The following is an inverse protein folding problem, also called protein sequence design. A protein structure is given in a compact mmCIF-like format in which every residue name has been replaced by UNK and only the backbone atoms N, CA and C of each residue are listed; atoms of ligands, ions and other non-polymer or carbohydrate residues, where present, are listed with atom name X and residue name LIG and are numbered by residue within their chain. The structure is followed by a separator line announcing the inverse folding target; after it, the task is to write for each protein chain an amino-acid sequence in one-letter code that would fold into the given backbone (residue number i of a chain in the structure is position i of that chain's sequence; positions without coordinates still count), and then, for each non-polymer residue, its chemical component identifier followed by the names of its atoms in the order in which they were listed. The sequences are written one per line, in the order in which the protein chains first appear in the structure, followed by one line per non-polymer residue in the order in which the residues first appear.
data_IF_079465759754
#
_entry.id   IF_079465759754
#
_cell.length_a   1.000
_cell.length_b   1.000
_cell.length_c   1.000
_cell.angle_alpha   90.00
_cell.angle_beta   90.00
_cell.angle_gamma   90.00
#
_symmetry.space_group_name_H-M   'P 1'
#
loop_
_entity.id
_entity.type
_entity.pdbx_description
1 polymer ?
#
# COMPACT_ATOMS: atom_id res chain seq x y z
N UNK A 1 -10.02 24.27 7.54
CA UNK A 1 -10.09 23.45 8.87
C UNK A 1 -11.15 22.41 8.88
N UNK A 2 -11.67 22.01 7.41
CA UNK A 2 -12.26 20.60 7.62
C UNK A 2 -11.50 19.36 7.28
N UNK A 3 -10.46 19.49 6.76
CA UNK A 3 -9.41 18.17 6.58
C UNK A 3 -9.06 17.36 8.10
N UNK A 4 -8.98 17.87 9.26
CA UNK A 4 -9.35 17.10 10.47
C UNK A 4 -10.40 16.24 10.64
N UNK A 5 -11.49 16.22 10.35
CA UNK A 5 -12.23 15.32 10.60
C UNK A 5 -12.74 14.04 9.77
N UNK A 6 -11.57 14.71 8.39
CA UNK A 6 -11.95 12.94 7.59
C UNK A 6 -10.72 11.91 7.98
N UNK A 7 -9.40 12.10 8.57
CA UNK A 7 -8.82 11.39 9.01
C UNK A 7 -9.04 10.62 10.48
N UNK A 8 -9.99 9.94 10.26
CA UNK A 8 -10.31 8.22 10.61
C UNK A 8 -10.52 8.32 11.86
N UNK A 9 -10.45 9.44 12.94
CA UNK A 9 -9.91 9.29 14.56
C UNK A 9 -11.09 8.59 15.09
N UNK A 10 -12.12 7.48 14.26
CA UNK A 10 -12.89 6.59 15.24
C UNK A 10 -12.74 6.37 16.77
N UNK A 11 -11.43 6.45 17.48
CA UNK A 11 -11.12 6.33 19.02
C UNK A 11 -12.06 7.44 19.36
N UNK A 12 -12.42 8.53 19.24
CA UNK A 12 -13.67 9.04 19.25
C UNK A 12 -14.94 8.33 19.84
N UNK A 13 -15.43 7.31 19.36
CA UNK A 13 -16.70 6.49 19.34
C UNK A 13 -16.59 5.18 20.77
N UNK A 14 -15.64 4.89 21.13
CA UNK A 14 -15.55 4.26 22.47
C UNK A 14 -15.79 5.42 23.67
N UNK A 15 -14.98 6.37 23.63
CA UNK A 15 -15.36 7.56 24.39
C UNK A 15 -16.69 8.13 24.75
N UNK A 16 -17.76 8.91 23.59
CA UNK A 16 -18.42 8.50 23.37
C UNK A 16 -19.74 7.80 24.12
N UNK A 17 -19.22 6.45 23.33
CA UNK A 17 -20.32 5.66 23.83
C UNK A 17 -19.91 5.46 25.26
N UNK A 18 -18.95 5.55 26.12
CA UNK A 18 -18.79 5.53 27.45
C UNK A 18 -19.53 7.23 28.21
N UNK A 19 -19.24 7.97 27.50
CA UNK A 19 -19.90 9.16 28.09
C UNK A 19 -21.49 8.94 27.99
N UNK A 20 -21.87 8.52 26.64
CA UNK A 20 -23.45 8.63 26.91
C UNK A 20 -24.03 7.69 27.59
N UNK A 21 -23.51 6.26 27.77
CA UNK A 21 -23.99 5.29 28.97
C UNK A 21 -23.72 5.43 30.35
N UNK A 22 -22.84 6.74 30.72
CA UNK A 22 -22.61 6.89 31.95
C UNK A 22 -23.55 7.88 31.89
N UNK A 23 -23.52 8.88 31.13
CA UNK A 23 -24.80 9.76 31.36
C UNK A 23 -26.33 9.33 31.53
N UNK A 24 -26.76 8.24 30.82
CA UNK A 24 -28.48 7.54 30.33
C UNK A 24 -28.28 6.66 32.54
N UNK A 25 -27.01 5.98 32.45
CA UNK A 25 -26.94 5.93 33.99
C UNK A 25 -27.46 6.82 35.08
N UNK A 26 -26.70 7.49 34.94
CA UNK A 26 -26.92 8.93 36.10
C UNK A 26 -28.31 9.10 36.25
N UNK A 27 -29.17 9.34 34.73
CA UNK A 27 -30.61 9.79 34.68
C UNK A 27 -31.47 8.33 35.25
N UNK A 28 -31.38 7.43 34.83
CA UNK A 28 -32.26 6.38 34.81
C UNK A 28 -31.65 6.18 36.70
N UNK A 29 -31.23 6.28 37.05
CA UNK A 29 -30.30 5.49 38.39
C UNK A 29 -31.22 7.01 39.43
N UNK A 30 -31.09 8.57 38.50
CA UNK A 30 -31.66 9.64 39.55
C UNK A 30 -32.94 9.88 39.53
N UNK A 31 -33.61 9.78 38.44
CA UNK A 31 -34.73 10.26 38.18
C UNK A 31 -36.12 8.61 37.61
N UNK A 32 -36.14 8.02 37.27
CA UNK A 32 -36.47 6.66 37.32
C UNK A 32 -37.03 6.11 38.73
N UNK A 33 -36.03 5.89 39.54
CA UNK A 33 -36.13 4.44 40.23
C UNK A 33 -35.62 5.49 42.16
N UNK A 34 -36.22 6.71 42.75
CA UNK A 34 -35.84 7.14 43.59
C UNK A 34 -36.08 6.41 44.57
N UNK A 35 -37.55 5.44 44.69
CA UNK A 35 -37.67 4.96 45.62
C UNK A 35 -37.56 3.56 46.25
N UNK A 36 -36.74 2.69 45.19
CA UNK A 36 -36.09 1.88 45.18
C UNK A 36 -34.98 1.91 45.99
N UNK A 37 -34.09 2.70 46.85
CA UNK A 37 -32.90 2.52 47.30
C UNK A 37 -32.98 2.64 48.58
N UNK A 38 -33.86 1.83 49.74
CA UNK A 38 -33.40 1.61 50.77
C UNK A 38 -32.46 0.57 51.13
N UNK A 39 -31.13 0.82 50.94
CA UNK A 39 -30.26 -0.35 51.29
C UNK A 39 -28.73 0.53 50.45
N UNK A 40 -28.17 0.86 52.18
CA UNK A 40 -26.98 1.39 51.58
C UNK A 40 -25.97 0.34 50.97
N UNK A 41 -26.25 -1.06 50.66
CA UNK A 41 -25.24 -2.13 50.42
C UNK A 41 -25.46 -1.96 48.59
N UNK A 42 -26.71 -1.04 48.56
CA UNK A 42 -26.78 -1.28 46.58
C UNK A 42 -26.21 -0.24 46.38
N UNK A 43 -26.47 1.49 46.91
CA UNK A 43 -25.60 2.35 46.73
C UNK A 43 -24.31 2.28 46.61
N UNK A 44 -23.54 1.50 47.52
CA UNK A 44 -22.14 0.52 47.78
C UNK A 44 -21.52 0.22 46.67
N UNK A 45 -22.70 -0.91 45.58
CA UNK A 45 -22.03 -1.65 44.32
C UNK A 45 -22.28 -1.09 43.47
N UNK A 46 -23.25 0.00 43.60
CA UNK A 46 -23.08 1.10 41.96
C UNK A 46 -21.98 1.65 42.35
N UNK A 47 -21.78 2.28 43.57
CA UNK A 47 -20.50 3.30 43.40
C UNK A 47 -19.11 2.32 42.95
N UNK A 48 -19.12 1.21 43.57
CA UNK A 48 -17.88 -0.06 43.00
C UNK A 48 -17.90 0.04 41.27
N UNK A 49 -19.34 -0.69 41.06
CA UNK A 49 -19.22 -0.71 39.38
C UNK A 49 -18.57 0.60 38.55
N UNK A 50 -18.95 1.67 38.90
CA UNK A 50 -18.96 3.21 38.50
C UNK A 50 -17.38 3.46 38.79
N UNK A 51 -16.78 3.06 39.56
CA UNK A 51 -15.37 3.08 39.94
C UNK A 51 -14.68 2.21 38.97
N UNK A 52 -15.16 0.66 39.26
CA UNK A 52 -14.68 0.01 38.34
C UNK A 52 -14.67 0.14 36.86
N UNK A 53 -15.84 0.50 36.52
CA UNK A 53 -16.17 1.14 35.11
C UNK A 53 -15.17 2.40 34.55
N UNK A 54 -14.69 3.44 35.42
CA UNK A 54 -14.05 4.61 35.31
C UNK A 54 -12.32 4.11 35.33
N UNK A 55 -12.15 3.22 36.01
CA UNK A 55 -10.62 2.45 36.07
C UNK A 55 -10.31 1.56 34.69
N UNK A 56 -11.81 0.71 34.26
CA UNK A 56 -11.15 0.43 32.77
C UNK A 56 -11.71 1.44 31.74
N UNK A 57 -11.77 2.38 31.96
CA UNK A 57 -11.57 3.46 31.02
C UNK A 57 -10.26 3.59 31.33
N UNK A 58 -9.77 4.68 31.99
CA UNK A 58 -8.82 5.43 32.66
C UNK A 58 -7.69 4.21 31.93
N UNK A 59 -7.97 2.89 32.28
CA UNK A 59 -7.02 2.10 31.93
C UNK A 59 -6.47 2.33 30.95
N UNK A 60 -7.76 1.78 30.12
CA UNK A 60 -8.08 2.19 28.32
C UNK A 60 -6.83 3.17 27.73
N UNK A 61 -7.64 4.39 28.49
CA UNK A 61 -7.31 5.75 28.01
C UNK A 61 -5.39 5.35 28.05
N UNK A 62 -5.23 5.09 29.61
CA UNK A 62 -3.81 4.93 29.77
C UNK A 62 -2.92 3.72 28.80
N UNK A 63 -3.10 2.94 27.99
CA UNK A 63 -3.07 1.90 27.27
C UNK A 63 -3.00 2.31 25.63
N UNK A 64 -3.97 3.39 25.65
CA UNK A 64 -3.67 4.20 23.88
C UNK A 64 -2.98 4.75 23.94
N UNK A 65 -1.68 5.47 24.49
CA UNK A 65 -0.48 5.91 24.14
C UNK A 65 0.45 4.91 23.65
N UNK A 66 0.62 3.82 23.54
CA UNK A 66 1.33 3.39 23.49
C UNK A 66 1.49 2.60 21.93
N UNK A 67 -0.13 2.45 21.45
CA UNK A 67 -0.72 2.54 20.36
C UNK A 67 -0.60 4.10 19.56
N UNK A 68 -1.18 5.05 20.21
CA UNK A 68 -1.47 6.32 19.95
C UNK A 68 -0.10 7.21 20.35
N UNK A 69 1.03 7.03 20.23
CA UNK A 69 1.99 8.48 20.37
C UNK A 69 1.84 8.43 18.98
N UNK A 70 0.86 10.03 19.24
CA UNK A 70 1.30 10.90 17.88
C UNK A 70 2.80 10.61 17.54
N UNK A 71 3.04 10.21 16.15
CA UNK A 71 4.66 10.10 15.54
C UNK A 71 4.72 12.17 16.08
N UNK A 72 5.73 11.95 16.21
CA UNK A 72 6.48 13.29 16.70
C UNK A 72 5.90 13.90 15.04
N UNK A 73 5.80 14.63 14.51
CA UNK A 73 5.95 15.64 13.62
C UNK A 73 7.41 15.95 13.00
N UNK A 74 8.08 14.97 12.65
CA UNK A 74 8.91 14.83 12.00
C UNK A 74 9.18 16.13 11.42
N UNK A 75 10.14 16.96 11.91
CA UNK A 75 10.55 18.14 10.69
C UNK A 75 11.00 18.12 9.47
N UNK A 76 11.30 16.73 9.57
CA UNK A 76 12.30 16.33 8.41
C UNK A 76 11.28 15.94 7.08
N UNK A 77 12.22 17.16 5.29
CA UNK A 77 11.05 17.18 4.80
C UNK A 77 10.50 16.20 4.24
N UNK A 78 9.83 15.56 3.70
CA UNK A 78 9.28 14.46 2.59
C UNK A 78 9.51 14.63 1.58
N UNK A 79 10.79 13.45 1.17
CA UNK A 79 11.43 13.27 0.48
C UNK A 79 10.91 12.44 -1.00
N UNK A 80 9.30 12.43 -0.72
CA UNK A 80 8.77 11.10 -1.66
C UNK A 80 9.24 11.96 -2.92
N UNK A 81 8.74 13.60 -3.17
CA UNK A 81 8.79 13.79 -4.72
C UNK A 81 10.61 13.54 -5.21
N UNK A 82 11.41 13.69 -4.31
CA UNK A 82 12.68 13.71 -5.09
C UNK A 82 12.84 11.95 -5.55
N UNK A 83 12.47 11.43 -4.59
CA UNK A 83 12.35 9.61 -5.05
C UNK A 83 11.51 9.39 -5.83
N UNK A 84 10.50 9.98 -6.35
CA UNK A 84 9.94 9.84 -7.45
C UNK A 84 10.72 10.47 -8.80
N UNK A 85 11.10 11.62 -8.82
CA UNK A 85 11.72 12.27 -9.53
C UNK A 85 13.10 11.24 -10.11
N UNK A 86 13.98 10.63 -9.20
CA UNK A 86 14.96 9.38 -9.03
C UNK A 86 14.45 8.16 -9.90
N UNK A 87 13.05 7.96 -9.55
CA UNK A 87 12.68 6.78 -10.20
C UNK A 87 12.55 6.92 -11.68
N UNK A 88 11.57 7.90 -12.03
CA UNK A 88 11.51 8.34 -13.49
C UNK A 88 12.35 8.74 -14.19
N UNK A 89 13.87 9.16 -13.64
CA UNK A 89 15.31 9.35 -14.06
C UNK A 89 16.11 7.91 -14.36
N UNK A 90 14.68 6.81 -14.03
CA UNK A 90 15.66 5.27 -14.09
C UNK A 90 16.93 5.67 -13.05
N UNK A 91 17.66 5.99 -12.22
CA UNK A 91 18.20 6.50 -11.32
C UNK A 91 17.67 5.29 -9.85
N UNK A 92 17.49 3.83 -9.96
CA UNK A 92 16.49 2.99 -9.25
C UNK A 92 17.45 3.03 -7.98
N UNK A 93 18.87 3.08 -8.26
CA UNK A 93 19.67 2.95 -6.74
C UNK A 93 19.04 3.94 -5.54
N UNK A 94 19.47 5.23 -6.04
CA UNK A 94 18.87 6.65 -5.79
C UNK A 94 17.28 6.50 -4.88
N UNK A 95 16.55 5.98 -6.03
CA UNK A 95 15.20 5.92 -5.62
C UNK A 95 15.07 5.18 -4.46
N UNK A 96 15.30 3.87 -4.71
CA UNK A 96 15.59 3.17 -3.25
C UNK A 96 16.19 3.64 -1.89
N UNK A 97 16.79 4.14 -2.31
CA UNK A 97 17.47 5.04 -0.84
C UNK A 97 17.16 6.33 -0.53
N UNK A 98 16.46 6.84 -0.90
CA UNK A 98 15.46 8.05 -1.10
C UNK A 98 13.71 7.34 -0.04
N UNK A 99 13.26 6.50 -0.93
CA UNK A 99 12.32 5.50 -0.23
C UNK A 99 12.33 5.21 0.93
N UNK A 100 13.75 4.54 1.44
CA UNK A 100 14.12 4.14 2.61
C UNK A 100 13.65 5.35 3.89
N UNK A 101 14.40 6.20 3.33
CA UNK A 101 14.31 7.58 4.03
C UNK A 101 13.27 7.69 4.48
N UNK A 102 12.18 8.07 3.29
CA UNK A 102 10.48 7.98 3.71
C UNK A 102 9.68 7.47 4.70
N UNK A 103 10.02 5.92 4.12
CA UNK A 103 9.70 4.85 5.33
C UNK A 103 10.51 4.78 6.12
N UNK A 104 11.38 5.50 6.83
CA UNK A 104 12.13 5.47 7.95
C UNK A 104 11.10 6.15 9.09
N UNK A 105 10.68 7.76 7.99
CA UNK A 105 9.38 8.28 8.81
C UNK A 105 7.95 7.79 8.65
N UNK A 106 7.17 7.49 8.19
CA UNK A 106 6.37 6.72 7.49
C UNK A 106 6.18 5.42 6.97
N UNK A 107 6.41 4.83 8.09
CA UNK A 107 6.63 3.19 7.43
C UNK A 107 5.61 2.45 6.63
N UNK A 108 4.73 2.65 6.76
CA UNK A 108 3.07 2.67 6.60
C UNK A 108 2.77 3.38 4.97
N UNK A 109 3.79 4.13 4.29
CA UNK A 109 3.09 4.83 3.22
C UNK A 109 2.68 4.20 2.20
N UNK A 110 1.11 4.39 1.33
CA UNK A 110 1.45 3.29 0.83
C UNK A 110 1.90 3.75 -0.91
N UNK A 111 2.31 5.27 -1.12
CA UNK A 111 2.61 5.63 -2.55
C UNK A 111 4.30 5.22 -2.14
N UNK A 112 4.83 5.32 -1.14
CA UNK A 112 5.87 4.78 -1.05
C UNK A 112 6.65 3.85 -1.08
N UNK A 113 6.00 2.76 -0.35
CA UNK A 113 6.01 1.06 -0.62
C UNK A 113 5.59 0.83 -2.25
N UNK A 114 4.78 1.37 -2.31
CA UNK A 114 3.87 0.99 -4.15
C UNK A 114 5.27 1.24 -5.36
N UNK A 115 5.67 2.82 -4.47
CA UNK A 115 6.89 3.02 -5.73
C UNK A 115 8.28 1.88 -5.51
N UNK A 116 8.74 1.67 -4.61
CA UNK A 116 9.92 0.65 -4.29
C UNK A 116 9.51 -0.87 -4.67
N UNK A 117 7.87 -0.98 -4.61
CA UNK A 117 7.78 -2.50 -5.24
C UNK A 117 8.22 -1.76 -6.95
N UNK A 118 7.83 -1.11 -7.69
CA UNK A 118 8.26 -0.82 -9.16
C UNK A 118 9.64 -1.11 -8.97
N UNK A 119 10.58 -0.19 -7.87
CA UNK A 119 12.45 -0.71 -7.75
C UNK A 119 12.65 -1.65 -7.82
N UNK A 120 12.10 -2.72 -7.19
CA UNK A 120 12.67 -3.61 -7.09
C UNK A 120 11.99 -4.73 -8.52
N UNK A 121 10.82 -4.07 -8.45
CA UNK A 121 10.34 -4.85 -10.30
C UNK A 121 11.60 -4.56 -11.62
N UNK A 122 12.14 -3.17 -11.21
CA UNK A 122 12.99 -2.96 -12.42
C UNK A 122 14.64 -3.41 -12.21
N UNK A 123 14.71 -3.54 -10.76
CA UNK A 123 16.36 -4.16 -10.49
C UNK A 123 16.12 -5.88 -10.75
N UNK A 124 15.10 -6.22 -10.81
CA UNK A 124 15.22 -7.76 -11.02
C UNK A 124 14.66 -8.40 -9.54
N UNK A 125 14.60 -7.97 -8.95
CA UNK A 125 14.33 -8.44 -7.30
C UNK A 125 12.55 -8.65 -7.30
N UNK A 126 12.61 -9.47 -7.99
CA UNK A 126 10.66 -9.81 -8.11
C UNK A 126 10.30 -10.56 -7.29
N UNK A 127 10.79 -11.55 -6.35
CA UNK A 127 10.57 -11.80 -5.08
C UNK A 127 10.27 -11.08 -3.97
N UNK A 128 10.98 -9.99 -3.80
CA UNK A 128 11.51 -8.71 -3.01
C UNK A 128 9.70 -7.82 -3.17
N UNK A 129 9.49 -7.33 -4.15
CA UNK A 129 8.77 -6.81 -4.96
C UNK A 129 7.36 -7.89 -4.53
N UNK A 130 7.00 -8.76 -4.79
CA UNK A 130 6.26 -9.66 -4.21
C UNK A 130 5.55 -9.73 -2.59
N UNK A 131 6.59 -9.81 -2.47
CA UNK A 131 6.40 -9.53 -0.47
C UNK A 131 5.92 -8.22 -0.23
N UNK A 132 6.83 -7.45 -0.59
CA UNK A 132 6.15 -6.00 -0.67
C UNK A 132 4.74 -5.66 -0.64
N UNK A 133 4.23 -6.06 -2.47
CA UNK A 133 3.08 -6.44 -2.30
C UNK A 133 2.05 -6.85 -1.44
N UNK A 134 2.32 -7.83 -0.93
CA UNK A 134 2.25 -8.58 -0.21
C UNK A 134 1.70 -7.32 1.07
N UNK A 135 3.05 -7.64 1.88
CA UNK A 135 2.16 -6.44 3.22
C UNK A 135 1.73 -4.92 2.73
N UNK A 136 1.84 -4.54 1.38
CA UNK A 136 0.37 -3.55 1.33
C UNK A 136 -0.57 -4.07 1.29
N UNK A 137 -0.95 -5.14 0.77
CA UNK A 137 -2.65 -4.95 0.74
C UNK A 137 -3.25 -5.59 2.40
N UNK A 138 -2.26 -5.70 3.23
CA UNK A 138 -2.69 -6.53 4.38
C UNK A 138 -3.05 -4.99 5.39
N UNK A 139 -2.76 -3.90 4.76
CA UNK A 139 -2.98 -2.18 5.25
C UNK A 139 -4.04 -1.59 5.18
N UNK A 140 -4.98 -1.33 6.34
CA UNK A 140 -5.89 -0.75 6.16
C UNK A 140 -5.94 0.71 5.14
N UNK A 141 -5.09 1.07 5.52
CA UNK A 141 -4.53 2.49 4.84
C UNK A 141 -4.38 2.44 3.19
N UNK A 142 -4.06 1.15 2.79
CA UNK A 142 -3.82 0.51 1.35
C UNK A 142 -5.42 0.63 0.47
N UNK A 143 -6.17 0.32 0.90
CA UNK A 143 -7.36 0.16 0.26
C UNK A 143 -8.12 1.34 -0.79
N UNK A 144 -7.26 2.81 0.06
CA UNK A 144 -7.44 3.80 -1.44
C UNK A 144 -7.15 3.50 -2.80
N UNK A 145 -5.80 2.81 -2.58
CA UNK A 145 -4.78 2.21 -3.70
C UNK A 145 -4.94 1.00 -4.43
N UNK A 146 -6.26 0.50 -4.42
CA UNK A 146 -6.07 -0.59 -4.87
C UNK A 146 -6.26 -1.02 -6.17
N UNK A 147 -6.39 0.24 -6.91
CA UNK A 147 -6.43 0.26 -8.57
C UNK A 147 -4.50 -0.12 -8.84
N UNK A 148 -3.34 1.00 -7.86
CA UNK A 148 -2.27 0.87 -8.21
C UNK A 148 -1.87 -0.11 -7.90
N UNK A 149 -2.41 -0.81 -6.65
CA UNK A 149 -1.61 -2.39 -6.37
C UNK A 149 -1.83 -3.11 -7.40
N UNK A 150 -3.22 -3.64 -7.73
CA UNK A 150 -3.35 -4.32 -8.94
C UNK A 150 -2.96 -4.35 -10.23
N UNK A 151 -2.34 -3.31 -10.80
CA UNK A 151 -1.77 -2.71 -11.51
C UNK A 151 -0.42 -3.47 -11.42
N UNK A 152 0.27 -2.79 -10.06
CA UNK A 152 1.40 -3.14 -10.38
C UNK A 152 1.33 -4.78 -9.83
N UNK A 153 1.12 -5.47 -9.25
CA UNK A 153 0.74 -6.75 -9.52
C UNK A 153 0.79 -7.54 -10.38
N UNK A 154 -0.26 -7.14 -11.37
CA UNK A 154 -0.09 -7.12 -12.83
C UNK A 154 1.17 -6.83 -13.61
N UNK A 155 1.83 -6.13 -13.16
CA UNK A 155 2.99 -6.24 -14.07
C UNK A 155 4.37 -6.67 -13.70
N UNK A 156 3.54 -7.14 -12.15
CA UNK A 156 4.92 -8.20 -11.72
C UNK A 156 4.88 -9.92 -11.92
N UNK A 157 3.93 -10.01 -12.14
CA UNK A 157 3.40 -11.06 -12.44
C UNK A 157 3.82 -11.90 -13.93
N UNK A 158 3.34 -10.50 -15.18
CA UNK A 158 4.17 -10.62 -16.05
C UNK A 158 5.97 -10.91 -16.34
N UNK A 159 6.14 -9.81 -15.29
CA UNK A 159 7.89 -9.91 -14.99
C UNK A 159 8.25 -10.75 -14.61
N UNK A 160 7.55 -11.89 -13.97
CA UNK A 160 7.83 -13.03 -13.51
C UNK A 160 7.64 -14.20 -14.25
N UNK A 161 7.08 -14.34 -15.26
CA UNK A 161 6.71 -15.03 -16.47
C UNK A 161 7.69 -15.07 -17.29
N UNK A 162 7.85 -13.60 -17.93
CA UNK A 162 8.78 -13.58 -18.78
C UNK A 162 10.57 -13.79 -17.81
N UNK A 163 10.71 -14.01 -16.62
CA UNK A 163 12.09 -14.58 -16.06
C UNK A 163 12.21 -16.26 -15.90
N UNK A 164 10.99 -16.84 -16.06
CA UNK A 164 10.90 -18.37 -16.19
C UNK A 164 10.91 -18.70 -17.59
N UNK A 165 10.22 -18.31 -18.49
CA UNK A 165 10.04 -18.42 -19.92
C UNK A 165 11.81 -17.97 -20.52
N UNK A 166 12.84 -16.82 -20.13
CA UNK A 166 14.04 -16.73 -20.38
C UNK A 166 14.65 -18.44 -19.85
N UNK A 167 14.54 -18.90 -18.43
CA UNK A 167 15.55 -20.02 -17.93
C UNK A 167 14.80 -21.48 -18.86
N UNK A 168 13.72 -20.99 -19.45
CA UNK A 168 13.44 -22.22 -19.73
C UNK A 168 13.83 -22.68 -20.99
N UNK A 169 14.52 -22.03 -22.28
CA UNK A 169 15.31 -22.12 -23.36
C UNK A 169 16.33 -22.77 -23.24
N UNK A 170 16.45 -24.45 -23.69
CA UNK A 170 17.50 -25.35 -23.69
C UNK A 170 18.44 -24.59 -24.59
N UNK A 171 19.79 -24.45 -24.57
CA UNK A 171 20.58 -24.10 -24.97
C UNK A 171 21.16 -25.08 -26.04
N UNK A 172 20.38 -25.39 -27.81
CA UNK A 172 20.24 -25.76 -28.84
C UNK A 172 20.95 -25.20 -29.61
N UNK A 173 22.52 -25.07 -30.13
CA UNK A 173 22.70 -24.92 -30.96
C UNK A 173 24.19 -24.08 -30.66
N UNK A 174 25.00 -24.89 -30.55
CA UNK A 174 26.78 -24.54 -30.90
C UNK A 174 27.40 -26.16 -31.37
N UNK A 175 28.04 -26.06 -32.42
CA UNK A 175 28.65 -27.32 -32.94
C UNK A 175 28.41 -28.39 -33.65
N UNK A 176 28.28 -28.24 -34.96
CA UNK A 176 28.97 -28.93 -36.15
C UNK A 176 28.52 -28.45 -37.37
N UNK A 177 30.18 -28.13 -37.98
CA UNK A 177 29.98 -28.10 -39.45
C UNK A 177 30.65 -29.25 -40.13
N UNK A 178 30.13 -29.46 -41.06
CA UNK A 178 31.03 -30.27 -42.20
C UNK A 178 30.28 -31.08 -43.43
N UNK A 179 29.94 -30.37 -44.38
CA UNK A 179 30.38 -30.36 -45.58
C UNK A 179 29.32 -31.37 -46.38
N UNK A 180 28.29 -31.07 -47.23
CA UNK A 180 28.19 -31.44 -48.66
C UNK A 180 27.57 -30.45 -49.25
N UNK A 181 28.43 -30.44 -50.74
CA UNK A 181 28.67 -29.50 -52.02
C UNK A 181 27.37 -30.14 -52.51
N UNK A 182 26.83 -29.30 -53.56
CA UNK A 182 26.17 -29.14 -54.49
C UNK A 182 25.99 -27.66 -55.22
N UNK A 183 26.80 -27.23 -55.94
CA UNK A 183 26.45 -26.17 -57.43
C UNK A 183 25.37 -26.76 -57.64
N UNK A 184 24.27 -25.63 -58.01
CA UNK A 184 23.95 -25.03 -59.63
C UNK A 184 22.98 -23.91 -59.52
N UNK A 185 23.90 -22.94 -60.58
CA UNK A 185 23.38 -22.35 -61.21
C UNK A 185 22.10 -20.77 -60.48
N UNK A 186 22.69 -19.68 -61.06
CA UNK A 186 22.43 -17.90 -60.82
C UNK A 186 20.78 -18.37 -61.20
N UNK A 187 20.43 -17.46 -60.68
CA UNK A 187 19.52 -16.07 -61.33
C UNK A 187 18.80 -15.13 -61.03
N UNK A 188 19.80 -13.77 -61.08
CA UNK A 188 19.07 -12.60 -61.35
C UNK A 188 17.73 -11.93 -60.50
N UNK A 189 18.07 -10.41 -60.03
CA UNK A 189 17.08 -9.77 -60.00
C UNK A 189 16.23 -9.12 -58.72
N UNK A 190 16.96 -8.16 -57.74
CA UNK A 190 16.73 -7.47 -56.74
C UNK A 190 15.25 -6.64 -57.44
N UNK A 191 14.00 -6.02 -56.95
CA UNK A 191 14.62 -4.71 -56.47
C UNK A 191 14.05 -4.49 -54.76
N UNK A 192 13.90 -3.20 -54.72
CA UNK A 192 13.49 -3.07 -53.03
C UNK A 192 12.17 -2.29 -53.02
N UNK A 193 11.31 -2.15 -51.94
CA UNK A 193 10.00 -1.75 -51.34
C UNK A 193 10.56 -0.58 -50.79
N UNK A 194 10.83 0.56 -51.56
CA UNK A 194 10.74 2.51 -51.47
C UNK A 194 9.68 2.70 -52.40
N UNK A 195 8.61 2.24 -51.87
CA UNK A 195 7.03 2.81 -52.69
C UNK A 195 6.06 2.84 -51.90
N UNK A 196 5.40 4.08 -51.08
CA UNK A 196 4.86 4.17 -50.11
C UNK A 196 4.58 5.90 -50.12
N UNK A 197 4.19 6.40 -51.21
CA UNK A 197 3.91 7.61 -51.43
C UNK A 197 3.20 8.18 -52.69
N UNK A 198 1.62 7.35 -52.71
CA UNK A 198 0.71 8.26 -53.58
C UNK A 198 -0.29 9.33 -52.94
N UNK A 199 -0.63 10.05 -52.80
CA UNK A 199 -1.95 11.04 -52.53
C UNK A 199 -2.71 11.13 -53.09
N UNK A 200 -4.07 11.55 -52.18
CA UNK A 200 -5.43 12.59 -52.73
C UNK A 200 -5.93 12.00 -53.63
N UNK A 201 -7.21 11.48 -53.79
CA UNK A 201 -8.19 11.96 -54.15
C UNK A 201 -9.90 12.08 -53.99
N UNK A 202 -10.00 13.64 -53.90
CA UNK A 202 -11.53 14.13 -53.57
C UNK A 202 -12.42 13.44 -55.27
N UNK A 203 -13.58 13.29 -54.00
CA UNK A 203 -15.01 13.28 -55.05
C UNK A 203 -15.87 12.95 -54.00
N UNK A 204 -17.07 13.10 -54.00
CA UNK A 204 -17.75 14.57 -54.40
C UNK A 204 -19.42 14.77 -53.48
#
# INVERSE_FOLDING_TARGET
MAELWWRGRLSALPLAIGFALALNAVLVTGYIYPEWMSGGLVSMAFWIGVVAWGFTVVRSVRELPSIVAPRSVTDEPDRFVEAHQAFLQANYSEAETLLNQVLAIETRDPPALLLLSGVYRHTGRLESAEMLLDEIRRLEVSDRWFLEIRAEAKRLAAAMEASNASETEPETGSENETKAETESSAETATPSPADLTEPVRRAA
#
